data_IF_243428550229
#
_entry.id   IF_243428550229
#
_cell.length_a   1.000
_cell.length_b   1.000
_cell.length_c   1.000
_cell.angle_alpha   90.00
_cell.angle_beta   90.00
_cell.angle_gamma   90.00
#
_symmetry.space_group_name_H-M   'P 1'
#
loop_
_entity.id
_entity.type
_entity.pdbx_description
1 polymer ?
#
# COMPACT_ATOMS: atom_id res chain seq x y z
N UNK A 1 3.20 1.39 21.35
CA UNK A 1 1.98 0.77 21.95
C UNK A 1 2.26 -0.75 21.50
N UNK A 2 2.75 -1.46 22.18
CA UNK A 2 3.59 -3.41 22.12
C UNK A 2 2.83 -4.09 22.25
N UNK A 3 1.08 -4.11 22.59
CA UNK A 3 0.35 -4.59 23.55
C UNK A 3 -1.28 -5.38 22.77
N UNK A 4 -0.86 -5.51 21.44
CA UNK A 4 -1.87 -5.85 21.25
C UNK A 4 -2.26 -7.66 21.33
N UNK A 5 -2.98 -8.16 21.33
CA UNK A 5 -2.98 -9.63 21.76
C UNK A 5 -3.17 -10.04 20.77
N UNK A 6 -2.53 -11.36 19.83
CA UNK A 6 -2.20 -12.00 19.08
C UNK A 6 -3.42 -12.46 18.80
N UNK A 7 -4.02 -12.85 17.22
CA UNK A 7 -5.52 -12.87 16.55
C UNK A 7 -4.73 -14.07 16.08
N UNK A 8 -4.59 -15.96 16.24
CA UNK A 8 -4.21 -16.50 15.84
C UNK A 8 -5.31 -17.00 14.63
N UNK A 9 -6.80 -16.38 14.52
CA UNK A 9 -7.66 -16.57 13.63
C UNK A 9 -7.40 -15.70 12.74
N UNK A 10 -6.46 -15.20 12.65
CA UNK A 10 -6.29 -13.75 11.39
C UNK A 10 -4.89 -14.96 10.33
N UNK A 11 -4.15 -15.53 11.20
CA UNK A 11 -2.85 -16.30 10.39
C UNK A 11 -3.91 -17.23 9.43
N UNK A 12 -2.46 -17.48 8.45
CA UNK A 12 -3.16 -17.96 7.16
C UNK A 12 -1.36 -18.52 6.55
N UNK A 13 -1.91 -19.58 5.97
CA UNK A 13 -0.13 -20.26 5.75
C UNK A 13 -0.58 -20.02 3.89
N UNK A 14 0.53 -19.46 3.27
CA UNK A 14 0.68 -19.77 2.04
C UNK A 14 1.85 -20.76 1.89
N UNK A 15 1.17 -21.71 0.36
CA UNK A 15 1.94 -23.21 -0.15
C UNK A 15 3.13 -22.43 -1.30
N UNK A 16 4.18 -22.80 -1.18
CA UNK A 16 5.12 -22.80 -2.08
C UNK A 16 5.81 -23.65 -2.80
N UNK A 17 5.95 -24.06 -4.01
CA UNK A 17 6.98 -24.62 -4.69
C UNK A 17 5.91 -25.99 -5.12
N UNK A 18 6.52 -26.77 -6.55
CA UNK A 18 5.95 -27.56 -7.08
C UNK A 18 5.49 -28.88 -6.25
N UNK A 19 6.50 -29.24 -5.62
CA UNK A 19 6.74 -30.77 -4.40
C UNK A 19 5.75 -30.23 -3.14
N UNK A 20 5.13 -29.08 -3.18
CA UNK A 20 4.66 -28.71 -1.74
C UNK A 20 3.29 -29.45 -1.89
N UNK A 21 3.13 -30.47 -0.71
CA UNK A 21 1.74 -31.57 -0.71
C UNK A 21 0.60 -30.91 -0.06
N UNK A 22 0.82 -29.42 0.36
CA UNK A 22 0.28 -28.62 0.91
C UNK A 22 -0.44 -29.14 2.52
N UNK A 23 0.32 -29.69 2.90
CA UNK A 23 -0.07 -29.59 4.64
C UNK A 23 -1.12 -28.80 5.52
N UNK A 24 -1.96 -29.72 6.07
CA UNK A 24 -2.42 -28.72 7.08
C UNK A 24 -2.12 -28.00 8.41
N UNK A 25 -1.92 -26.57 8.39
CA UNK A 25 -0.87 -26.17 9.45
C UNK A 25 -2.14 -26.05 10.96
N UNK A 26 -1.41 -26.04 11.91
CA UNK A 26 -2.26 -25.68 13.17
C UNK A 26 -1.60 -24.58 14.21
N UNK A 27 -1.91 -23.89 14.78
CA UNK A 27 -1.86 -22.79 15.46
C UNK A 27 -2.53 -22.93 16.76
N UNK A 28 -1.99 -23.59 18.16
CA UNK A 28 -2.81 -23.82 19.14
C UNK A 28 -3.90 -24.15 19.09
N UNK A 29 -4.31 -25.96 18.19
CA UNK A 29 -5.40 -25.99 17.86
C UNK A 29 -6.40 -25.92 17.41
N UNK A 30 -5.86 -24.54 16.56
CA UNK A 30 -6.66 -23.98 15.83
C UNK A 30 -6.16 -24.10 14.11
N UNK A 31 -6.55 -24.81 13.16
CA UNK A 31 -6.43 -25.23 11.26
C UNK A 31 -6.48 -23.69 10.86
N UNK A 32 -4.86 -23.60 10.95
CA UNK A 32 -5.15 -22.38 9.58
C UNK A 32 -5.43 -21.83 8.60
N UNK A 33 -5.99 -21.30 8.14
CA UNK A 33 -6.53 -20.91 6.87
C UNK A 33 -5.57 -20.61 5.55
N UNK A 34 -5.73 -21.15 4.43
CA UNK A 34 -4.50 -21.17 3.14
C UNK A 34 -4.94 -19.87 2.30
N UNK A 35 -3.66 -19.12 1.94
CA UNK A 35 -3.93 -18.22 1.43
C UNK A 35 -3.18 -18.22 -0.07
N UNK A 36 -3.07 -17.69 -0.98
CA UNK A 36 -2.66 -17.41 -2.35
C UNK A 36 -1.77 -16.31 -2.49
N UNK A 37 -2.52 -14.70 -1.50
CA UNK A 37 -1.94 -13.96 -1.83
C UNK A 37 -2.10 -12.85 -0.53
N UNK A 38 -1.10 -12.21 0.03
CA UNK A 38 -0.54 -11.44 1.13
C UNK A 38 0.51 -10.40 0.74
N UNK A 39 -0.07 -9.39 2.10
CA UNK A 39 0.39 -7.76 1.36
C UNK A 39 1.33 -7.75 2.71
N UNK A 40 2.45 -7.48 2.99
CA UNK A 40 3.51 -7.58 4.52
C UNK A 40 3.64 -6.38 4.27
N UNK A 41 4.59 -5.35 5.23
CA UNK A 41 5.13 -4.12 5.15
C UNK A 41 4.94 -3.55 3.68
N UNK A 42 4.21 -3.74 2.97
CA UNK A 42 3.62 -2.86 1.00
C UNK A 42 4.67 -4.21 0.28
N UNK A 43 4.89 -5.51 0.69
CA UNK A 43 5.53 -6.28 -0.02
C UNK A 43 4.18 -7.44 -0.37
N UNK A 44 3.88 -7.37 -1.85
CA UNK A 44 2.93 -8.34 -2.04
C UNK A 44 3.15 -10.25 -2.35
N UNK A 45 3.70 -10.87 -1.99
CA UNK A 45 3.71 -12.37 -2.33
C UNK A 45 2.76 -12.58 -2.57
N UNK A 46 2.66 -14.18 -3.69
CA UNK A 46 1.96 -14.62 -3.96
C UNK A 46 2.12 -15.91 -4.10
N UNK A 47 1.30 -17.35 -4.13
CA UNK A 47 1.79 -18.23 -3.68
C UNK A 47 2.45 -18.72 -4.89
N UNK A 48 2.76 -18.59 -6.23
CA UNK A 48 3.14 -18.65 -7.80
C UNK A 48 4.60 -18.08 -7.58
N UNK A 49 4.78 -17.65 -6.90
CA UNK A 49 6.05 -16.36 -6.45
C UNK A 49 6.51 -15.48 -6.88
N UNK A 50 5.33 -15.32 -8.02
CA UNK A 50 5.05 -14.44 -9.42
C UNK A 50 5.43 -12.79 -8.58
N UNK A 51 6.51 -12.16 -9.56
CA UNK A 51 6.93 -10.70 -9.00
C UNK A 51 5.38 -9.62 -10.10
N UNK A 52 4.87 -9.81 -10.89
CA UNK A 52 3.62 -9.28 -11.44
C UNK A 52 2.67 -8.63 -10.49
N UNK A 53 2.15 -9.16 -9.94
CA UNK A 53 0.96 -8.41 -9.13
C UNK A 53 1.90 -7.17 -7.91
N UNK A 54 3.16 -7.84 -7.43
CA UNK A 54 3.68 -6.77 -6.96
C UNK A 54 4.02 -5.45 -7.70
N UNK A 55 4.80 -5.71 -8.96
CA UNK A 55 5.14 -4.48 -10.11
C UNK A 55 4.17 -3.90 -9.92
N UNK A 56 2.96 -4.30 -10.32
CA UNK A 56 1.72 -3.63 -10.56
C UNK A 56 1.18 -2.74 -9.57
N UNK A 57 1.23 -3.33 -8.23
CA UNK A 57 1.30 -2.65 -7.19
C UNK A 57 2.21 -1.34 -6.99
N UNK A 58 3.64 -1.14 -7.30
CA UNK A 58 3.85 -0.78 -6.81
C UNK A 58 4.32 0.59 -7.67
N UNK A 59 3.93 0.26 -9.14
CA UNK A 59 3.70 1.11 -10.49
C UNK A 59 2.74 2.11 -10.04
N UNK A 60 1.88 1.33 -9.83
CA UNK A 60 0.38 2.25 -9.39
C UNK A 60 0.59 3.49 -8.08
N UNK A 61 1.52 2.55 -7.11
CA UNK A 61 1.77 3.77 -6.38
C UNK A 61 2.30 4.76 -6.57
N UNK A 62 3.37 4.53 -7.40
CA UNK A 62 4.48 5.85 -7.89
C UNK A 62 3.70 6.71 -8.89
N UNK A 63 2.66 5.91 -9.38
CA UNK A 63 1.93 6.95 -10.11
C UNK A 63 0.95 8.28 -9.18
N UNK A 64 0.29 7.43 -8.51
CA UNK A 64 -0.73 8.15 -8.10
C UNK A 64 0.11 9.10 -6.67
N UNK A 65 1.35 9.25 -6.15
CA UNK A 65 2.02 9.37 -5.38
C UNK A 65 2.79 10.97 -6.57
N UNK A 66 3.36 10.63 -7.66
CA UNK A 66 3.37 11.81 -9.02
C UNK A 66 2.15 12.62 -9.30
N UNK A 67 1.22 12.15 -9.44
CA UNK A 67 -0.02 12.84 -9.53
C UNK A 67 -0.16 13.82 -8.29
N UNK A 68 -0.30 13.40 -7.44
CA UNK A 68 -0.56 14.33 -6.03
C UNK A 68 0.75 15.47 -5.60
N UNK A 69 1.79 14.74 -5.92
CA UNK A 69 3.27 16.24 -6.19
C UNK A 69 2.60 16.95 -7.38
N UNK A 70 1.97 16.62 -8.33
CA UNK A 70 1.45 17.83 -8.85
C UNK A 70 0.51 18.48 -8.92
N UNK A 71 -0.78 18.13 -8.36
CA UNK A 71 -1.66 18.67 -7.79
C UNK A 71 -1.05 19.88 -6.77
N UNK A 72 -0.44 19.36 -5.65
CA UNK A 72 0.33 20.07 -4.59
C UNK A 72 1.10 21.70 -5.46
N UNK A 73 1.49 20.95 -6.88
CA UNK A 73 3.11 22.13 -7.11
C UNK A 73 1.40 22.96 -8.05
N UNK A 74 0.65 22.57 -8.33
CA UNK A 74 -0.33 23.76 -8.89
C UNK A 74 -1.04 23.95 -8.44
N UNK A 75 -1.61 24.07 -6.95
CA UNK A 75 -2.06 24.54 -6.04
C UNK A 75 -1.28 25.48 -5.57
N UNK A 76 0.03 25.14 -4.98
CA UNK A 76 0.75 26.39 -4.57
C UNK A 76 0.91 27.87 -5.86
N UNK A 77 0.86 26.96 -6.81
CA UNK A 77 1.09 28.34 -7.83
C UNK A 77 -0.28 29.18 -8.02
N UNK A 78 -1.10 28.40 -8.36
CA UNK A 78 -2.62 29.21 -7.99
C UNK A 78 -2.21 30.21 -6.68
N UNK A 79 -2.18 29.54 -5.76
CA UNK A 79 -2.25 30.25 -4.49
C UNK A 79 -1.22 31.44 -4.41
N UNK A 80 0.03 31.74 -5.07
CA UNK A 80 1.22 32.20 -5.43
C UNK A 80 0.58 33.77 -6.22
N UNK A 81 -0.16 33.06 -7.38
CA UNK A 81 -0.83 33.97 -8.21
C UNK A 81 -1.60 35.03 -7.66
N UNK A 82 -3.16 34.35 -6.74
CA UNK A 82 -3.87 35.01 -6.10
C UNK A 82 -3.27 35.94 -5.19
N UNK A 83 -2.06 35.81 -4.34
CA UNK A 83 -1.56 36.46 -3.28
C UNK A 83 -0.84 37.99 -3.55
N UNK A 84 -0.25 37.49 -5.05
CA UNK A 84 -0.25 38.82 -5.88
C UNK A 84 -1.30 39.55 -6.62
N UNK A 85 -2.08 39.12 -6.89
CA UNK A 85 -2.99 40.12 -7.57
C UNK A 85 -3.71 40.88 -6.40
N UNK A 86 -4.03 40.21 -5.33
CA UNK A 86 -4.36 41.27 -4.11
C UNK A 86 -3.62 41.96 -3.65
N UNK A 87 -2.35 41.44 -3.83
CA UNK A 87 -1.05 42.66 -3.12
C UNK A 87 -1.56 44.12 -4.07
N UNK A 88 -1.59 43.60 -5.70
CA UNK A 88 -1.91 44.76 -6.65
C UNK A 88 -2.78 45.78 -6.32
N UNK A 89 -3.95 45.23 -6.27
CA UNK A 89 -5.59 45.78 -5.65
C UNK A 89 -5.17 46.75 -4.68
N UNK A 90 -4.54 46.53 -3.78
CA UNK A 90 -4.15 47.07 -2.24
C UNK A 90 -3.26 48.36 -2.53
N UNK A 91 -2.43 48.15 -3.68
CA UNK A 91 -1.56 49.70 -3.92
C UNK A 91 -2.05 50.05 -4.84
N UNK A 92 -3.53 49.93 -5.47
CA UNK A 92 -4.52 50.99 -6.23
C UNK A 92 -4.92 51.99 -5.21
N UNK A 93 -5.16 52.01 -4.03
CA UNK A 93 -6.09 53.03 -3.50
C UNK A 93 -4.99 53.52 -2.53
#
# INVERSE_FOLDING_TARGET
MWQKKFKKERCAVMHFGANNRRYGYHLGGLSLNETTKERDLGIIVTSNLNSIEQTKCASARTTMVRIDLLFKSVRHLEFAVNQQASALVLKKE
#
